data_IF_121889206362
#
_entry.id   IF_121889206362
#
_cell.length_a   1.000
_cell.length_b   1.000
_cell.length_c   1.000
_cell.angle_alpha   90.00
_cell.angle_beta   90.00
_cell.angle_gamma   90.00
#
_symmetry.space_group_name_H-M   'P 1'
#
loop_
_entity.id
_entity.type
_entity.pdbx_description
1 polymer ?
#
# COMPACT_ATOMS: atom_id res chain seq x y z
N UNK A 1 -14.93 8.06 41.03
CA UNK A 1 -14.94 6.88 40.21
C UNK A 1 -14.88 7.04 38.51
N UNK A 2 -13.81 6.38 38.45
CA UNK A 2 -13.10 6.29 36.55
C UNK A 2 -14.48 6.14 36.27
N UNK A 3 -14.73 6.51 34.89
CA UNK A 3 -15.55 6.52 33.88
C UNK A 3 -15.57 5.10 33.57
N UNK A 4 -16.99 4.65 33.35
CA UNK A 4 -17.63 3.24 33.02
C UNK A 4 -16.64 3.63 31.22
N UNK A 5 -15.98 2.34 30.66
CA UNK A 5 -14.95 2.42 29.48
C UNK A 5 -13.93 3.12 29.15
N UNK A 6 -13.11 3.96 29.61
CA UNK A 6 -12.38 4.14 29.70
C UNK A 6 -11.26 3.08 29.57
N UNK A 7 -11.11 2.07 28.72
CA UNK A 7 -10.29 0.86 28.21
C UNK A 7 -8.87 1.53 26.97
N UNK A 8 -8.06 2.70 27.90
CA UNK A 8 -6.88 2.87 26.64
C UNK A 8 -5.94 3.65 27.65
N UNK A 9 -4.28 3.09 27.39
CA UNK A 9 -3.32 3.17 27.68
C UNK A 9 -3.04 4.63 28.51
N UNK A 10 -2.66 5.18 29.29
CA UNK A 10 -2.06 5.95 29.83
C UNK A 10 -0.58 6.72 28.86
N UNK A 11 0.37 5.23 28.76
CA UNK A 11 1.33 5.15 28.04
C UNK A 11 0.83 6.02 26.73
N UNK A 12 0.10 5.15 25.87
CA UNK A 12 -0.16 5.76 24.50
C UNK A 12 -0.41 7.22 24.66
N UNK A 13 -1.26 8.40 25.38
CA UNK A 13 -1.89 9.21 25.57
C UNK A 13 -0.36 9.82 25.84
N UNK A 14 0.61 9.40 26.51
CA UNK A 14 1.58 9.92 26.51
C UNK A 14 2.54 10.48 25.67
N UNK A 15 2.54 9.21 24.74
CA UNK A 15 3.09 9.34 23.37
C UNK A 15 2.46 9.63 22.32
N UNK A 16 1.21 10.04 22.48
CA UNK A 16 0.95 10.59 21.48
C UNK A 16 0.62 12.42 21.59
N UNK A 17 0.82 12.36 22.43
CA UNK A 17 0.80 13.91 22.79
C UNK A 17 2.20 14.84 23.48
N UNK A 18 3.23 13.70 23.46
CA UNK A 18 4.58 14.26 24.14
C UNK A 18 4.17 14.83 25.06
N UNK A 19 3.48 14.39 25.93
CA UNK A 19 3.40 14.87 27.89
C UNK A 19 4.04 13.36 28.76
N UNK A 20 4.39 14.12 29.66
CA UNK A 20 5.19 13.12 30.82
C UNK A 20 3.57 11.96 31.16
N UNK A 21 4.24 11.36 31.69
CA UNK A 21 3.03 10.53 32.17
C UNK A 21 1.96 10.84 33.27
N UNK A 22 2.94 11.62 34.57
CA UNK A 22 2.28 12.14 35.66
C UNK A 22 1.57 13.41 35.06
N UNK A 23 0.87 13.26 33.77
CA UNK A 23 0.58 14.64 33.44
C UNK A 23 -1.24 13.70 33.11
N UNK A 24 -1.15 12.83 32.73
CA UNK A 24 -2.04 11.52 32.06
C UNK A 24 -2.82 11.00 32.97
N UNK A 25 -4.00 11.12 33.10
CA UNK A 25 -5.24 10.33 33.68
C UNK A 25 -4.80 9.20 33.55
N UNK A 26 -4.67 8.18 35.18
CA UNK A 26 -4.72 6.62 35.32
C UNK A 26 -6.01 6.31 34.52
N UNK A 27 -7.21 6.76 34.10
CA UNK A 27 -7.91 6.15 32.98
C UNK A 27 -8.22 7.26 31.90
N UNK A 28 -7.64 7.21 30.94
CA UNK A 28 -7.60 7.98 29.85
C UNK A 28 -9.39 7.34 29.20
N UNK A 29 -10.37 8.85 28.73
CA UNK A 29 -11.54 8.33 27.67
C UNK A 29 -10.50 9.17 26.03
N UNK A 30 -11.29 8.52 25.10
CA UNK A 30 -11.29 9.33 23.86
C UNK A 30 -11.57 10.65 23.55
N UNK A 31 -11.57 11.60 24.79
CA UNK A 31 -11.53 12.52 24.41
C UNK A 31 -10.04 12.72 24.45
N UNK A 32 -9.34 12.56 25.03
CA UNK A 32 -7.59 12.59 25.84
C UNK A 32 -7.02 12.18 23.74
N UNK A 33 -7.33 12.00 23.12
CA UNK A 33 -6.19 11.34 21.85
C UNK A 33 -6.69 12.14 20.82
N UNK A 34 -5.62 13.11 20.63
CA UNK A 34 -5.26 14.02 19.41
C UNK A 34 -5.99 13.65 18.15
N UNK A 35 -5.67 14.47 17.48
CA UNK A 35 -5.61 14.02 15.54
C UNK A 35 -6.81 14.74 15.36
N UNK A 36 -7.35 14.83 14.02
CA UNK A 36 -8.84 15.40 13.65
C UNK A 36 -9.59 14.49 13.16
N UNK A 37 -8.72 13.23 12.43
CA UNK A 37 -9.40 12.11 11.41
C UNK A 37 -9.88 11.42 13.34
N UNK A 38 -8.80 11.27 13.57
CA UNK A 38 -9.29 10.59 15.43
C UNK A 38 -10.75 10.62 15.91
N UNK A 39 -10.96 12.25 15.82
CA UNK A 39 -12.07 13.13 16.92
C UNK A 39 -13.30 12.60 15.20
N UNK A 40 -13.43 12.68 14.63
CA UNK A 40 -14.06 12.24 13.23
C UNK A 40 -14.18 10.36 13.43
N UNK A 41 -13.70 9.49 13.21
CA UNK A 41 -13.37 7.93 13.05
C UNK A 41 -14.29 7.66 15.02
N UNK A 42 -14.15 8.55 15.78
CA UNK A 42 -14.60 8.73 16.93
C UNK A 42 -16.16 9.09 17.22
N UNK A 43 -16.36 10.01 16.51
CA UNK A 43 -17.56 10.56 16.19
C UNK A 43 -18.95 9.32 15.46
N UNK A 44 -18.11 8.34 14.58
CA UNK A 44 -18.92 7.21 14.05
C UNK A 44 -18.43 6.43 14.40
N UNK A 45 -18.57 6.04 15.31
CA UNK A 45 -17.27 4.61 15.91
C UNK A 45 -18.69 3.46 15.99
N UNK A 46 -20.09 4.11 15.57
CA UNK A 46 -21.19 2.54 15.93
C UNK A 46 -21.04 2.00 14.28
N UNK A 47 -20.57 3.03 12.86
CA UNK A 47 -20.63 2.30 12.18
C UNK A 47 -19.25 1.34 11.77
N UNK A 48 -18.59 1.11 12.83
CA UNK A 48 -17.77 -0.10 12.57
C UNK A 48 -17.99 -0.82 13.79
N UNK A 49 -19.31 -1.00 14.29
CA UNK A 49 -19.64 -2.34 15.01
C UNK A 49 -20.07 -3.11 14.21
N UNK A 50 -19.09 -4.38 14.14
CA UNK A 50 -19.09 -5.68 13.27
C UNK A 50 -20.44 -6.48 13.27
N UNK A 51 -20.90 -7.03 11.81
CA UNK A 51 -21.94 -7.52 11.91
C UNK A 51 -21.43 -9.03 12.53
N UNK A 52 -20.62 -9.52 13.11
CA UNK A 52 -20.46 -10.43 13.69
C UNK A 52 -20.55 -10.65 14.84
N UNK A 53 -21.07 -11.55 15.86
CA UNK A 53 -21.08 -11.84 17.38
C UNK A 53 -20.19 -11.56 18.41
N UNK A 54 -19.84 -10.65 19.66
CA UNK A 54 -18.90 -10.18 20.27
C UNK A 54 -18.75 -11.47 21.01
N UNK A 55 -17.19 -12.25 20.87
CA UNK A 55 -16.63 -13.22 21.78
C UNK A 55 -16.84 -12.91 23.58
N UNK A 56 -17.73 -12.83 23.74
CA UNK A 56 -18.07 -11.94 25.28
C UNK A 56 -17.89 -13.58 26.38
N UNK A 57 -16.44 -12.92 26.97
CA UNK A 57 -15.79 -14.14 27.91
C UNK A 57 -15.74 -13.25 29.41
N UNK A 58 -15.98 -14.15 30.60
CA UNK A 58 -15.55 -13.64 31.90
C UNK A 58 -14.16 -13.77 32.42
N UNK A 59 -13.40 -12.90 32.49
CA UNK A 59 -11.79 -12.88 32.71
C UNK A 59 -11.99 -12.24 34.28
N UNK A 60 -10.66 -12.50 34.88
CA UNK A 60 -10.22 -11.99 35.95
C UNK A 60 -9.11 -11.27 35.95
N UNK A 61 -8.77 -10.33 36.37
CA UNK A 61 -7.94 -9.35 36.00
C UNK A 61 -6.78 -9.75 37.06
N UNK A 62 -5.43 -10.07 36.61
CA UNK A 62 -4.55 -10.70 37.61
C UNK A 62 -3.90 -8.88 38.46
N UNK A 63 -3.85 -8.01 37.97
CA UNK A 63 -3.44 -7.09 38.39
C UNK A 63 -4.58 -6.53 40.25
N UNK A 64 -5.58 -6.65 39.52
CA UNK A 64 -6.54 -6.22 40.61
C UNK A 64 -7.61 -7.00 41.27
N UNK A 65 -7.69 -8.32 41.12
CA UNK A 65 -8.44 -9.34 41.33
C UNK A 65 -9.77 -9.27 40.80
N UNK A 66 -9.92 -8.19 40.16
CA UNK A 66 -11.42 -7.98 40.08
C UNK A 66 -11.86 -8.66 38.72
N UNK A 67 -13.13 -9.45 38.56
CA UNK A 67 -13.53 -9.75 37.22
C UNK A 67 -14.62 -8.94 36.41
N UNK A 68 -14.48 -9.08 35.10
CA UNK A 68 -15.19 -8.71 34.24
C UNK A 68 -15.69 -9.17 32.97
N UNK A 69 -16.60 -8.99 32.29
CA UNK A 69 -16.62 -9.16 30.65
C UNK A 69 -15.50 -8.17 29.78
N UNK A 70 -15.20 -9.09 28.95
CA UNK A 70 -14.43 -8.56 27.75
C UNK A 70 -14.95 -9.27 26.72
N UNK A 71 -14.74 -8.76 25.24
CA UNK A 71 -14.32 -9.32 24.05
C UNK A 71 -13.13 -9.43 23.45
N UNK A 72 -13.05 -11.00 23.47
CA UNK A 72 -12.36 -11.83 22.85
C UNK A 72 -11.58 -11.16 21.57
N UNK A 73 -12.42 -10.48 20.46
CA UNK A 73 -12.52 -11.27 19.45
C UNK A 73 -12.47 -12.67 18.55
N UNK A 74 -11.58 -12.62 17.54
CA UNK A 74 -11.27 -14.10 17.34
C UNK A 74 -9.88 -14.70 18.41
N UNK A 75 -10.52 -15.88 18.49
CA UNK A 75 -9.66 -16.98 19.15
C UNK A 75 -8.62 -17.67 18.33
N UNK A 76 -7.24 -17.56 17.86
CA UNK A 76 -6.29 -18.07 17.61
C UNK A 76 -5.72 -19.40 17.96
N UNK A 77 -5.74 -20.66 17.37
CA UNK A 77 -5.26 -21.67 18.19
C UNK A 77 -3.69 -21.88 16.98
N UNK A 78 -3.15 -22.07 18.12
CA UNK A 78 -1.54 -22.47 16.99
C UNK A 78 -1.22 -23.87 17.24
N UNK A 79 -1.37 -24.75 16.85
CA UNK A 79 -1.19 -26.62 17.14
C UNK A 79 0.20 -26.93 16.79
N UNK A 80 1.34 -26.14 16.48
CA UNK A 80 2.83 -26.40 15.87
C UNK A 80 3.28 -25.73 17.35
N UNK A 81 2.92 -24.83 17.91
CA UNK A 81 3.30 -24.10 19.66
C UNK A 81 2.89 -25.52 20.68
N UNK A 82 1.69 -26.15 20.67
CA UNK A 82 1.29 -27.31 21.32
C UNK A 82 2.24 -28.44 21.25
N UNK A 83 2.41 -28.73 20.14
CA UNK A 83 3.45 -29.99 19.71
C UNK A 83 5.25 -29.74 20.08
N UNK A 84 5.68 -28.01 19.93
CA UNK A 84 6.29 -28.12 20.51
C UNK A 84 6.86 -28.41 22.50
N UNK A 85 5.87 -27.39 22.33
CA UNK A 85 5.73 -27.44 24.08
C UNK A 85 5.68 -29.25 24.88
N UNK A 86 4.64 -30.21 24.30
CA UNK A 86 4.49 -31.49 24.58
C UNK A 86 5.52 -32.22 24.59
N UNK A 87 6.60 -31.77 23.50
CA UNK A 87 8.25 -32.46 23.20
C UNK A 87 8.88 -31.41 24.60
N UNK A 88 9.07 -30.12 25.03
CA UNK A 88 10.13 -30.55 25.81
C UNK A 88 9.56 -30.37 27.71
N UNK A 89 7.93 -31.39 27.68
CA UNK A 89 7.50 -31.13 28.83
C UNK A 89 8.12 -32.69 29.10
N UNK A 90 7.90 -33.52 28.13
CA UNK A 90 8.32 -35.05 27.98
C UNK A 90 9.98 -35.32 28.79
N UNK A 91 10.54 -34.10 28.56
CA UNK A 91 12.15 -33.97 29.32
C UNK A 91 11.73 -33.72 31.00
N UNK A 92 10.85 -33.46 31.26
CA UNK A 92 10.81 -32.65 32.77
C UNK A 92 10.06 -33.78 33.66
N UNK A 93 10.08 -34.15 34.97
CA UNK A 93 9.64 -34.99 35.83
C UNK A 93 8.81 -34.13 36.42
N UNK A 94 7.54 -33.63 36.50
CA UNK A 94 6.83 -33.35 37.39
C UNK A 94 4.76 -33.44 36.59
N UNK A 95 4.22 -33.99 37.90
CA UNK A 95 3.25 -34.47 36.95
C UNK A 95 2.13 -32.93 37.41
N UNK A 96 2.19 -32.02 36.21
CA UNK A 96 1.21 -31.02 36.07
C UNK A 96 0.07 -31.44 35.19
N UNK A 97 -0.46 -32.40 35.25
CA UNK A 97 -0.67 -33.23 34.25
C UNK A 97 -2.14 -31.98 34.05
N UNK A 98 -3.11 -31.76 32.75
CA UNK A 98 -4.07 -31.61 31.93
C UNK A 98 -4.30 -29.94 32.28
N UNK A 99 -3.23 -28.78 32.77
CA UNK A 99 -3.66 -27.96 33.08
C UNK A 99 -2.66 -26.52 32.45
N UNK A 100 -2.42 -26.21 31.15
CA UNK A 100 -3.10 -24.97 30.51
C UNK A 100 -3.41 -24.94 28.93
N UNK A 101 -4.12 -25.60 28.63
CA UNK A 101 -4.92 -25.61 27.18
C UNK A 101 -5.12 -23.78 26.94
N UNK A 102 -4.74 -22.53 27.82
CA UNK A 102 -5.05 -21.47 27.98
C UNK A 102 -3.55 -20.57 27.47
N UNK A 103 -2.59 -21.50 27.32
CA UNK A 103 -1.63 -20.87 26.82
C UNK A 103 -1.21 -21.02 25.59
N UNK A 104 -2.57 -22.07 24.90
CA UNK A 104 -1.57 -21.94 23.43
C UNK A 104 -2.82 -21.16 22.66
N UNK A 105 -3.63 -20.41 23.08
CA UNK A 105 -4.33 -19.25 22.18
C UNK A 105 -3.87 -18.11 22.26
N UNK A 106 -4.75 -17.32 21.41
CA UNK A 106 -4.14 -15.73 20.95
C UNK A 106 -5.66 -15.39 20.84
N UNK A 107 -6.11 -14.03 21.35
CA UNK A 107 -6.71 -13.43 21.49
C UNK A 107 -6.83 -12.16 20.37
N UNK A 108 -7.62 -11.66 19.85
CA UNK A 108 -7.44 -10.58 18.57
C UNK A 108 -7.83 -9.31 19.09
N UNK A 109 -9.10 -9.32 20.15
CA UNK A 109 -9.75 -8.37 20.78
C UNK A 109 -8.79 -7.11 21.86
N UNK A 110 -9.48 -6.01 21.83
CA UNK A 110 -8.44 -5.16 22.66
C UNK A 110 -8.86 -5.00 23.63
N UNK A 111 -9.06 -5.09 24.75
CA UNK A 111 -9.51 -4.89 25.74
C UNK A 111 -8.46 -4.96 27.74
N UNK A 112 -8.29 -3.84 28.37
CA UNK A 112 -7.60 -3.27 29.62
C UNK A 112 -8.65 -3.75 30.46
N UNK A 113 -8.19 -3.76 31.45
CA UNK A 113 -9.07 -3.67 32.59
C UNK A 113 -9.93 -2.71 33.13
N UNK A 114 -11.19 -2.93 33.29
CA UNK A 114 -12.50 -2.05 33.38
C UNK A 114 -12.14 -1.24 34.67
N UNK A 115 -11.28 -1.43 36.16
CA UNK A 115 -11.31 -0.92 37.09
C UNK A 115 -10.23 -0.79 37.45
N UNK A 116 -8.55 -1.21 36.66
CA UNK A 116 -7.38 -0.92 36.88
C UNK A 116 -6.55 -0.30 35.63
N UNK A 117 -7.21 -0.49 34.76
CA UNK A 117 -6.64 -0.14 32.95
C UNK A 117 -5.38 -0.86 33.29
N UNK A 118 -4.95 -2.09 33.69
CA UNK A 118 -4.05 -3.11 33.78
C UNK A 118 -4.32 -3.70 32.17
N UNK A 119 -2.95 -3.92 31.77
CA UNK A 119 -3.04 -4.83 30.36
C UNK A 119 -2.49 -6.28 30.74
N UNK A 120 -2.06 -7.20 30.20
CA UNK A 120 -1.99 -8.32 30.37
C UNK A 120 -2.46 -9.24 31.74
N UNK A 121 -1.96 -10.76 31.97
CA UNK A 121 -1.85 -10.77 32.96
C UNK A 121 -3.47 -11.57 33.19
N UNK A 122 -4.08 -11.80 32.48
CA UNK A 122 -5.66 -12.18 32.37
C UNK A 122 -6.01 -13.39 32.59
N UNK A 123 -6.90 -14.20 33.68
CA UNK A 123 -6.80 -15.59 34.39
C UNK A 123 -8.73 -15.80 33.97
N UNK A 124 -9.15 -16.79 32.71
CA UNK A 124 -9.93 -17.15 32.36
C UNK A 124 -10.78 -17.69 33.64
N UNK A 125 -11.98 -17.63 33.68
CA UNK A 125 -12.91 -17.50 35.00
C UNK A 125 -13.49 -19.32 34.90
N UNK A 126 -13.61 -19.30 33.53
CA UNK A 126 -14.54 -21.17 33.03
C UNK A 126 -13.93 -21.24 31.79
N UNK A 127 -13.10 -22.30 32.00
CA UNK A 127 -12.60 -22.94 30.99
C UNK A 127 -13.16 -23.21 29.53
N UNK A 128 -14.19 -24.00 29.97
CA UNK A 128 -14.72 -25.11 29.18
C UNK A 128 -15.09 -24.04 27.50
N UNK A 129 -15.03 -23.27 27.71
CA UNK A 129 -15.35 -22.23 26.13
C UNK A 129 -14.41 -22.50 25.25
N UNK A 130 -13.17 -22.40 26.03
CA UNK A 130 -12.19 -22.91 24.62
C UNK A 130 -12.17 -24.69 24.11
N UNK A 131 -12.72 -25.47 24.66
CA UNK A 131 -13.39 -26.62 24.83
C UNK A 131 -14.34 -26.86 23.72
N UNK A 132 -15.72 -25.83 23.99
CA UNK A 132 -16.58 -25.42 23.07
C UNK A 132 -15.63 -25.31 21.45
N UNK A 133 -14.65 -24.22 21.70
CA UNK A 133 -14.55 -24.03 20.26
C UNK A 133 -13.54 -25.24 20.17
N UNK A 134 -12.85 -26.15 20.51
CA UNK A 134 -11.98 -27.06 19.86
C UNK A 134 -13.36 -28.13 19.38
N UNK A 135 -14.39 -28.19 20.03
CA UNK A 135 -15.34 -29.09 19.49
C UNK A 135 -15.74 -28.63 17.77
N UNK A 136 -16.01 -27.51 17.97
CA UNK A 136 -16.59 -26.72 17.10
C UNK A 136 -15.58 -26.97 15.52
N UNK A 137 -14.11 -26.55 16.08
CA UNK A 137 -12.95 -26.77 14.90
C UNK A 137 -13.08 -28.43 14.35
N UNK A 138 -13.05 -29.58 15.14
CA UNK A 138 -13.49 -30.54 14.91
C UNK A 138 -14.92 -31.16 13.87
N UNK A 139 -15.56 -30.01 14.38
CA UNK A 139 -17.07 -30.37 13.48
C UNK A 139 -17.18 -29.54 11.83
N UNK A 140 -16.07 -28.38 11.80
CA UNK A 140 -16.51 -27.69 11.00
C UNK A 140 -15.18 -26.63 11.08
N UNK A 141 -14.22 -26.98 10.14
CA UNK A 141 -13.14 -26.16 10.31
C UNK A 141 -12.67 -25.00 9.32
N UNK A 142 -13.81 -24.98 8.45
CA UNK A 142 -14.07 -23.60 7.31
C UNK A 142 -15.20 -22.73 7.42
N UNK A 143 -15.91 -22.86 9.23
CA UNK A 143 -16.82 -21.63 9.08
C UNK A 143 -16.35 -20.64 9.50
N UNK A 144 -16.52 -19.69 7.80
CA UNK A 144 -15.70 -18.39 7.67
C UNK A 144 -16.27 -17.29 9.09
N UNK A 145 -17.28 -17.58 9.60
CA UNK A 145 -17.76 -16.14 10.63
C UNK A 145 -17.50 -16.99 12.03
N UNK A 146 -16.33 -18.04 11.86
CA UNK A 146 -16.20 -18.68 13.51
C UNK A 146 -15.34 -17.27 14.51
N UNK A 147 -15.78 -17.46 15.78
CA UNK A 147 -14.64 -16.93 16.53
C UNK A 147 -13.54 -17.31 17.13
N UNK A 148 -13.51 -18.29 15.92
CA UNK A 148 -11.76 -19.19 16.05
C UNK A 148 -11.29 -19.36 14.75
N UNK A 149 -10.35 -19.29 14.85
CA UNK A 149 -9.48 -20.09 13.80
C UNK A 149 -8.02 -20.50 14.23
N UNK A 150 -7.60 -20.95 13.25
CA UNK A 150 -6.03 -22.17 13.31
C UNK A 150 -5.00 -21.08 12.35
N UNK A 151 -3.74 -20.84 13.41
CA UNK A 151 -2.44 -20.27 12.85
C UNK A 151 -2.45 -19.03 14.27
N UNK A 152 -1.17 -17.75 13.80
CA UNK A 152 -0.64 -17.56 15.05
C UNK A 152 -0.76 -15.82 14.12
N UNK A 153 -1.20 -15.03 15.15
CA UNK A 153 -0.90 -13.50 14.66
C UNK A 153 0.80 -13.50 15.46
N UNK A 154 1.70 -12.78 14.56
CA UNK A 154 2.94 -12.41 15.16
C UNK A 154 3.25 -10.53 15.18
N UNK A 155 3.69 -10.18 15.41
CA UNK A 155 4.54 -8.51 14.76
C UNK A 155 5.37 -8.55 14.05
N UNK A 156 6.13 -7.14 13.44
CA UNK A 156 6.40 -7.28 12.70
C UNK A 156 8.19 -7.99 12.77
N UNK A 157 8.80 -8.03 14.29
CA UNK A 157 10.09 -8.50 14.98
C UNK A 157 9.73 -9.75 14.99
N UNK A 158 8.50 -10.84 14.64
CA UNK A 158 8.09 -11.92 15.18
C UNK A 158 8.14 -11.94 16.38
N UNK A 159 7.85 -11.22 17.20
CA UNK A 159 7.41 -11.57 19.06
C UNK A 159 6.14 -12.12 18.36
N UNK A 160 5.41 -12.51 19.35
CA UNK A 160 4.05 -13.06 19.19
C UNK A 160 3.18 -13.31 20.48
N UNK A 161 2.18 -12.49 20.84
CA UNK A 161 1.69 -12.36 22.23
C UNK A 161 0.03 -12.82 22.29
N UNK A 162 0.03 -13.78 23.21
CA UNK A 162 -1.64 -14.23 23.99
C UNK A 162 -2.76 -12.96 23.95
N UNK A 163 -2.11 -11.65 24.10
CA UNK A 163 -3.54 -10.84 24.49
C UNK A 163 -2.66 -9.57 23.53
N UNK A 164 -3.38 -8.87 22.87
CA UNK A 164 -3.43 -7.43 21.94
C UNK A 164 -2.82 -6.26 23.06
N UNK A 165 -3.47 -6.51 24.15
CA UNK A 165 -2.20 -5.73 24.94
C UNK A 165 -1.02 -5.71 25.29
N UNK A 166 -0.67 -6.83 25.24
CA UNK A 166 0.75 -6.97 25.62
C UNK A 166 1.57 -6.69 24.03
N UNK A 167 0.99 -6.66 23.36
CA UNK A 167 1.69 -6.55 21.96
C UNK A 167 1.49 -5.24 22.31
N UNK A 168 0.60 -4.69 22.52
CA UNK A 168 0.75 -2.65 22.55
C UNK A 168 1.38 -2.23 23.72
N UNK A 169 1.73 -2.77 24.29
CA UNK A 169 2.92 -2.61 25.55
C UNK A 169 4.04 -3.05 25.00
N UNK A 170 4.36 -3.88 24.38
CA UNK A 170 5.45 -4.31 23.39
C UNK A 170 5.88 -3.23 22.28
N UNK A 171 4.87 -2.60 21.74
CA UNK A 171 5.21 -1.82 20.54
C UNK A 171 4.68 -0.11 21.35
N UNK A 172 4.92 0.06 22.71
CA UNK A 172 4.91 1.35 23.35
C UNK A 172 6.34 1.34 24.21
N UNK A 173 7.26 0.68 23.71
CA UNK A 173 8.35 0.49 24.74
C UNK A 173 9.26 0.72 23.50
N UNK A 174 9.02 -0.03 22.08
CA UNK A 174 9.75 0.30 21.13
C UNK A 174 9.87 1.53 20.69
N UNK A 175 8.15 2.33 20.83
CA UNK A 175 8.20 3.89 20.62
C UNK A 175 8.78 5.06 21.69
N UNK A 176 9.01 4.67 22.84
CA UNK A 176 9.22 5.05 23.62
C UNK A 176 10.95 6.07 23.59
N UNK A 177 11.44 5.31 22.37
CA UNK A 177 12.99 5.63 22.00
C UNK A 177 13.28 5.13 20.88
N UNK A 178 12.04 5.93 19.79
CA UNK A 178 12.43 4.85 18.81
C UNK A 178 13.15 5.86 17.65
N UNK A 179 14.16 5.16 16.89
CA UNK A 179 15.20 5.14 16.04
C UNK A 179 14.23 6.44 15.07
N UNK A 180 14.40 7.42 14.57
CA UNK A 180 13.43 8.34 14.02
C UNK A 180 13.10 8.44 12.37
N UNK A 181 13.86 7.21 11.60
CA UNK A 181 13.28 6.45 10.62
C UNK A 181 12.58 5.22 10.42
N UNK A 182 12.28 4.37 12.20
CA UNK A 182 11.12 3.58 12.37
C UNK A 182 10.28 4.18 13.10
N UNK A 183 10.14 5.61 13.66
CA UNK A 183 8.91 5.76 14.01
C UNK A 183 7.67 5.93 13.55
N UNK A 184 7.64 6.30 12.03
CA UNK A 184 6.22 6.29 11.33
C UNK A 184 6.29 4.89 11.38
N UNK A 185 6.56 3.49 10.96
CA UNK A 185 6.25 2.10 11.09
C UNK A 185 5.88 2.01 12.11
N UNK A 186 6.52 1.73 13.15
CA UNK A 186 6.24 1.01 14.27
C UNK A 186 4.57 1.51 14.79
N UNK A 187 4.05 2.93 14.60
CA UNK A 187 3.39 4.26 14.70
C UNK A 187 1.95 3.38 14.15
N UNK A 188 2.69 3.15 12.58
CA UNK A 188 1.62 1.72 11.78
C UNK A 188 1.34 0.96 12.56
N UNK A 189 2.22 -0.22 12.59
CA UNK A 189 2.31 -1.42 13.10
C UNK A 189 1.37 -1.49 14.71
N UNK A 190 1.07 -0.55 15.37
CA UNK A 190 0.80 -0.09 16.41
C UNK A 190 -0.99 0.31 16.17
N UNK A 191 -1.25 1.04 14.80
CA UNK A 191 -2.23 1.37 14.27
C UNK A 191 -3.27 -0.25 13.69
N UNK A 192 -2.43 -0.76 13.15
CA UNK A 192 -2.87 -1.74 12.75
C UNK A 192 -3.39 -2.85 13.78
N UNK A 193 -2.97 -2.99 14.90
CA UNK A 193 -3.24 -3.76 15.95
C UNK A 193 -4.30 -3.31 16.55
N UNK A 194 -4.40 -1.77 16.80
CA UNK A 194 -5.78 -1.27 16.95
C UNK A 194 -7.15 -1.44 16.44
N UNK A 195 -6.65 -1.67 14.73
CA UNK A 195 -7.54 -1.87 14.02
C UNK A 195 -8.25 -3.07 13.99
N UNK A 196 -7.31 -4.41 13.99
CA UNK A 196 -7.39 -5.52 14.29
C UNK A 196 -8.02 -5.77 15.63
N UNK A 197 -8.07 -4.96 16.50
CA UNK A 197 -8.60 -4.90 18.23
C UNK A 197 -9.78 -4.73 18.08
N UNK A 198 -10.27 -3.61 17.18
CA UNK A 198 -11.85 -3.42 16.67
C UNK A 198 -11.80 -1.82 17.58
N UNK A 199 -10.85 -1.23 17.74
CA UNK A 199 -10.36 0.40 17.48
C UNK A 199 -10.20 1.17 17.22
N UNK A 200 -11.26 1.25 16.70
CA UNK A 200 -11.08 2.53 15.30
C UNK A 200 -10.46 4.18 15.63
N UNK A 201 -10.69 4.31 16.59
CA UNK A 201 -10.56 5.43 17.26
C UNK A 201 -8.80 5.68 17.85
N UNK A 202 -8.22 4.43 18.50
CA UNK A 202 -6.84 4.52 18.81
C UNK A 202 -5.76 4.00 17.10
N UNK A 203 -6.76 3.34 16.15
CA UNK A 203 -6.28 3.12 15.09
C UNK A 203 -5.57 4.25 14.04
N UNK A 204 -6.52 5.07 14.96
CA UNK A 204 -7.06 6.33 13.44
C UNK A 204 -5.51 7.24 14.51
N UNK A 205 -5.52 7.59 15.89
CA UNK A 205 -4.73 8.04 16.10
C UNK A 205 -3.44 7.98 15.90
N UNK A 206 -2.82 6.33 16.16
CA UNK A 206 -1.91 5.86 15.75
C UNK A 206 -1.14 5.62 14.26
N UNK A 207 -2.34 5.86 13.33
CA UNK A 207 -2.24 6.49 12.17
C UNK A 207 -2.02 7.86 11.43
N UNK A 208 -2.67 8.70 12.14
CA UNK A 208 -2.21 10.00 12.31
C UNK A 208 -0.88 10.19 12.83
N UNK A 209 -0.33 9.61 13.95
CA UNK A 209 0.83 10.55 14.34
C UNK A 209 1.86 8.99 13.73
N UNK A 210 1.80 8.05 12.60
CA UNK A 210 2.27 7.57 11.78
C UNK A 210 2.78 8.50 10.87
N UNK A 211 1.74 9.08 10.44
CA UNK A 211 2.05 10.39 8.79
C UNK A 211 2.80 11.49 10.02
N UNK A 212 2.30 11.67 10.70
CA UNK A 212 3.68 12.94 11.65
C UNK A 212 4.58 12.78 11.54
N UNK A 213 5.28 11.36 11.38
CA UNK A 213 6.29 11.08 11.92
C UNK A 213 7.15 10.44 10.74
N UNK A 214 6.24 9.54 9.53
CA UNK A 214 6.28 9.68 8.06
C UNK A 214 5.64 10.20 7.57
N UNK A 215 5.53 10.85 6.31
CA UNK A 215 4.62 11.33 5.85
C UNK A 215 4.23 10.74 4.84
N UNK A 216 4.99 10.11 4.24
CA UNK A 216 5.30 9.12 3.24
C UNK A 216 4.62 7.66 3.28
N UNK A 217 4.82 7.37 4.46
CA UNK A 217 4.27 5.97 5.15
C UNK A 217 2.98 5.65 4.28
N UNK A 218 3.29 4.37 3.08
CA UNK A 218 1.92 4.09 2.40
C UNK A 218 0.89 3.58 3.13
N UNK A 219 1.38 2.82 3.87
CA UNK A 219 0.23 1.47 4.36
C UNK A 219 -0.69 2.08 5.70
N UNK A 220 -0.26 3.53 5.97
CA UNK A 220 -1.04 4.36 7.03
C UNK A 220 -2.20 5.17 6.44
N UNK A 221 -1.48 5.72 5.26
CA UNK A 221 -1.94 6.37 4.26
C UNK A 221 -3.57 4.91 3.83
N UNK A 222 -3.18 3.97 3.09
CA UNK A 222 -3.92 2.74 2.89
C UNK A 222 -4.99 2.30 3.86
N UNK A 223 -4.67 2.58 5.50
CA UNK A 223 -5.10 2.21 6.37
C UNK A 223 -6.14 2.94 6.84
N UNK A 224 -5.76 4.41 7.15
CA UNK A 224 -6.78 5.87 7.52
C UNK A 224 -7.96 5.66 6.19
N UNK A 225 -7.17 5.37 4.52
CA UNK A 225 -8.71 5.59 3.40
C UNK A 225 -9.87 4.48 3.87
N UNK A 226 -9.31 3.31 4.36
CA UNK A 226 -10.06 2.21 4.71
C UNK A 226 -11.02 2.62 5.69
N UNK A 227 -10.58 3.07 6.73
CA UNK A 227 -11.54 4.16 8.17
C UNK A 227 -11.97 4.95 7.83
N UNK A 228 -11.86 6.05 7.01
CA UNK A 228 -12.72 7.25 6.02
C UNK A 228 -14.04 6.57 5.40
N UNK A 229 -13.73 5.41 4.69
CA UNK A 229 -14.48 5.08 3.50
C UNK A 229 -15.34 4.32 4.01
N UNK A 230 -15.43 3.06 5.30
CA UNK A 230 -16.34 2.83 6.12
C UNK A 230 -17.17 3.83 6.91
N UNK A 231 -16.51 5.02 6.88
CA UNK A 231 -17.92 6.13 7.58
C UNK A 231 -17.92 6.91 6.52
N UNK A 232 -17.97 6.44 5.38
CA UNK A 232 -18.52 7.56 3.98
C UNK A 232 -18.29 8.74 4.02
N UNK A 233 -16.66 9.53 4.58
CA UNK A 233 -16.08 10.45 4.48
C UNK A 233 -15.25 10.16 2.70
N UNK A 234 -15.93 9.93 1.90
CA UNK A 234 -15.51 10.08 0.68
C UNK A 234 -14.41 11.01 -0.31
N UNK A 235 -14.37 12.34 0.14
CA UNK A 235 -13.21 13.01 -0.14
C UNK A 235 -12.02 12.93 0.74
N UNK A 236 -11.74 12.57 2.01
CA UNK A 236 -10.86 11.99 2.76
C UNK A 236 -10.30 11.04 2.99
N UNK A 237 -11.13 10.03 2.26
CA UNK A 237 -10.87 8.48 1.89
C UNK A 237 -10.15 8.07 0.40
N UNK A 238 -10.50 9.12 -0.49
CA UNK A 238 -10.18 9.22 -1.55
C UNK A 238 -8.34 10.01 -1.11
N UNK A 239 -8.37 10.56 -1.06
CA UNK A 239 -6.99 11.74 -0.68
C UNK A 239 -6.32 10.93 -0.01
N UNK A 240 -6.90 10.07 1.10
CA UNK A 240 -5.55 9.38 1.40
C UNK A 240 -5.20 7.97 0.82
N UNK A 241 -6.30 7.49 0.01
CA UNK A 241 -5.89 6.24 -1.25
C UNK A 241 -5.04 6.85 -2.60
N UNK A 242 -5.34 7.95 -2.87
CA UNK A 242 -4.49 8.34 -3.70
C UNK A 242 -2.92 8.83 -3.03
N UNK A 243 -2.74 9.07 -1.60
CA UNK A 243 -1.63 9.01 -1.43
C UNK A 243 -0.65 7.96 -1.34
N UNK A 244 -1.39 6.87 -1.11
CA UNK A 244 -0.70 5.51 -0.78
C UNK A 244 -0.28 5.00 -2.16
N UNK A 245 -1.31 5.37 -3.33
CA UNK A 245 -0.76 4.84 -4.55
C UNK A 245 0.44 5.93 -5.02
N UNK A 246 0.59 7.06 -4.75
CA UNK A 246 1.68 8.04 -4.91
C UNK A 246 3.36 7.71 -3.91
N UNK A 247 3.16 7.41 -2.80
CA UNK A 247 3.97 7.37 -2.17
C UNK A 247 4.15 5.81 -1.87
N UNK A 248 3.69 4.88 -2.37
CA UNK A 248 4.21 3.32 -2.54
C UNK A 248 5.14 3.17 -3.17
N UNK A 249 5.75 3.09 -3.98
CA UNK A 249 7.06 3.03 -4.80
C UNK A 249 8.13 3.27 -3.70
N UNK A 250 8.15 4.12 -2.50
CA UNK A 250 9.38 4.24 -1.82
C UNK A 250 9.57 3.10 -0.46
N UNK A 251 8.03 2.91 -0.49
CA UNK A 251 7.91 1.79 0.84
C UNK A 251 8.82 0.40 0.48
N UNK A 252 10.38 -0.12 1.04
CA UNK A 252 11.25 -0.75 1.05
C UNK A 252 10.66 -2.10 1.53
N UNK A 253 10.32 -2.09 2.60
CA UNK A 253 9.71 -2.44 3.93
C UNK A 253 8.93 -3.84 3.37
N UNK A 254 7.92 -3.29 2.78
CA UNK A 254 6.88 -4.43 1.96
C UNK A 254 7.34 -5.34 0.80
N UNK A 255 7.17 -6.58 0.84
CA UNK A 255 6.90 -7.39 -0.43
C UNK A 255 6.22 -6.79 -2.15
N UNK A 256 7.00 -6.86 -2.65
CA UNK A 256 6.33 -5.93 -3.60
C UNK A 256 4.79 -6.50 -4.61
N UNK A 257 4.90 -8.31 -4.10
CA UNK A 257 3.69 -8.73 -4.36
C UNK A 257 2.59 -7.95 -3.84
N UNK A 258 2.74 -7.89 -2.27
CA UNK A 258 1.61 -7.72 -1.16
C UNK A 258 1.66 -6.13 -1.82
N UNK A 259 2.61 -4.89 -1.98
CA UNK A 259 2.44 -3.55 -2.30
C UNK A 259 1.60 -3.56 -3.52
N UNK A 260 1.90 -4.50 -4.52
CA UNK A 260 1.14 -4.57 -5.54
C UNK A 260 -0.58 -4.80 -5.13
N UNK A 261 -0.71 -5.73 -4.50
CA UNK A 261 -2.37 -5.97 -4.25
C UNK A 261 -2.86 -5.10 -3.36
N UNK A 262 -1.89 -4.29 -2.41
CA UNK A 262 -2.70 -3.07 -1.75
C UNK A 262 -2.82 -2.25 -2.60
N UNK A 263 -2.30 -1.34 -3.49
CA UNK A 263 -2.51 -0.25 -4.29
C UNK A 263 -3.93 -0.82 -5.14
N UNK A 264 -3.57 -2.62 -5.63
CA UNK A 264 -5.10 -2.52 -6.14
C UNK A 264 -6.28 -2.36 -5.82
N UNK A 265 -5.90 -2.74 -4.28
CA UNK A 265 -7.25 -2.51 -3.73
C UNK A 265 -7.50 -0.76 -3.25
N UNK A 266 -6.54 -0.43 -3.17
CA UNK A 266 -6.67 1.35 -2.67
C UNK A 266 -7.55 1.38 -4.47
N UNK A 267 -7.03 1.52 -5.60
CA UNK A 267 -7.72 1.50 -7.03
C UNK A 267 -9.24 1.38 -6.89
N UNK A 268 -9.40 0.03 -6.74
CA UNK A 268 -10.45 -0.52 -6.27
C UNK A 268 -11.63 0.08 -5.54
N UNK A 269 -11.41 0.91 -4.54
CA UNK A 269 -11.45 1.83 -2.96
C UNK A 269 -12.06 3.03 -3.93
N UNK A 270 -10.69 3.43 -4.84
CA UNK A 270 -11.21 4.74 -5.48
C UNK A 270 -12.73 4.72 -6.69
N UNK A 271 -12.03 3.78 -7.23
CA UNK A 271 -13.72 3.38 -8.32
C UNK A 271 -14.66 3.30 -7.76
N UNK A 272 -14.73 2.70 -6.32
CA UNK A 272 -16.22 2.26 -5.58
C UNK A 272 -16.23 3.93 -5.13
N UNK A 273 -15.34 4.90 -4.52
CA UNK A 273 -15.52 6.01 -4.24
C UNK A 273 -16.56 7.11 -5.75
N UNK A 274 -15.88 6.80 -6.07
CA UNK A 274 -16.23 7.44 -7.84
C UNK A 274 -17.69 7.35 -8.20
N UNK A 275 -17.85 5.67 -8.08
CA UNK A 275 -19.23 5.63 -8.96
C UNK A 275 -19.95 5.98 -7.83
N UNK A 276 -19.77 5.82 -6.32
CA UNK A 276 -21.21 6.57 -5.51
C UNK A 276 -21.20 8.31 -5.43
N UNK A 277 -20.24 8.67 -6.05
CA UNK A 277 -20.09 10.01 -5.97
C UNK A 277 -19.82 10.93 -7.92
N UNK A 278 -20.75 9.26 -8.14
CA UNK A 278 -21.52 10.28 -9.31
C UNK A 278 -20.10 10.42 -10.29
N UNK A 279 -19.30 10.28 -10.34
CA UNK A 279 -17.96 10.54 -11.21
C UNK A 279 -17.32 12.09 -10.20
N UNK A 280 -18.09 12.47 -9.09
CA UNK A 280 -17.16 13.37 -9.09
C UNK A 280 -15.95 13.61 -7.92
N UNK A 281 -15.31 12.24 -8.03
CA UNK A 281 -13.85 12.34 -7.19
C UNK A 281 -13.53 11.25 -8.39
N UNK A 282 -12.45 11.88 -9.14
CA UNK A 282 -11.42 11.26 -10.15
C UNK A 282 -11.01 10.12 -9.57
N UNK A 283 -10.62 8.67 -10.30
CA UNK A 283 -10.51 7.59 -9.30
C UNK A 283 -8.42 8.00 -9.40
N UNK A 284 -7.81 8.60 -10.71
CA UNK A 284 -6.30 8.48 -10.19
C UNK A 284 -6.15 9.85 -9.57
N UNK A 285 -4.89 9.58 -9.14
CA UNK A 285 -4.27 10.91 -8.80
C UNK A 285 -4.21 12.36 -9.77
N UNK A 286 -4.76 13.13 -9.38
CA UNK A 286 -4.28 14.43 -10.14
C UNK A 286 -2.80 15.22 -10.03
N UNK A 287 -2.38 15.67 -10.76
CA UNK A 287 -1.07 16.74 -10.56
C UNK A 287 -1.54 17.58 -9.31
N UNK A 288 -2.33 17.99 -9.09
CA UNK A 288 -2.81 18.88 -7.76
C UNK A 288 -2.79 17.48 -6.35
N UNK A 289 -2.89 16.47 -6.64
CA UNK A 289 -3.02 15.45 -5.64
C UNK A 289 -1.45 15.06 -5.37
N UNK A 290 -0.61 15.39 -6.30
CA UNK A 290 0.84 15.22 -6.08
C UNK A 290 1.68 16.61 -5.72
N UNK A 291 1.23 17.60 -5.67
CA UNK A 291 1.65 18.95 -5.39
C UNK A 291 1.18 19.79 -4.04
N UNK A 292 -0.32 19.40 -4.01
CA UNK A 292 -1.21 19.51 -2.63
C UNK A 292 -0.80 18.27 -1.79
N UNK A 293 0.41 18.30 -1.17
CA UNK A 293 0.74 17.12 -0.54
C UNK A 293 0.44 17.17 1.37
N UNK A 294 -0.13 18.00 1.31
CA UNK A 294 -0.98 18.40 2.69
C UNK A 294 -2.38 19.76 2.86
N UNK A 295 -3.23 19.33 3.80
CA UNK A 295 -4.04 20.47 4.69
C UNK A 295 -3.18 20.71 5.81
N UNK A 296 -1.84 20.90 6.51
CA UNK A 296 -1.43 20.73 7.66
C UNK A 296 -0.02 21.65 7.78
N UNK A 297 0.01 21.60 6.12
CA UNK A 297 1.26 22.81 5.38
C UNK A 297 2.69 21.79 5.33
N UNK A 298 3.02 20.77 5.12
CA UNK A 298 4.35 20.50 4.77
C UNK A 298 4.23 20.61 3.56
N UNK A 299 5.88 20.85 2.94
CA UNK A 299 6.13 21.15 1.35
C UNK A 299 6.39 19.73 0.81
N UNK A 300 6.27 19.27 -0.48
CA UNK A 300 6.89 17.85 -0.91
C UNK A 300 8.18 17.85 -0.69
N UNK A 301 9.39 18.35 -0.32
CA UNK A 301 10.39 18.31 0.08
C UNK A 301 10.33 17.65 1.70
N UNK A 302 9.51 17.64 2.39
CA UNK A 302 9.47 16.49 3.32
C UNK A 302 9.45 15.03 2.93
N UNK A 303 9.08 14.83 1.69
CA UNK A 303 8.84 13.29 0.97
C UNK A 303 9.78 12.98 -0.10
N UNK A 304 10.98 13.57 -0.07
CA UNK A 304 11.76 13.34 -0.83
C UNK A 304 11.40 13.79 -2.62
N UNK A 305 10.38 14.44 -2.69
CA UNK A 305 10.15 14.53 -4.14
C UNK A 305 11.20 16.07 -4.74
N UNK A 306 11.22 16.36 -3.93
CA UNK A 306 12.46 17.35 -4.35
C UNK A 306 13.40 17.04 -5.02
N UNK A 307 14.01 15.77 -5.31
CA UNK A 307 14.93 15.68 -6.17
C UNK A 307 14.71 14.31 -6.64
N UNK A 308 13.32 14.22 -7.66
CA UNK A 308 13.89 13.07 -8.71
C UNK A 308 13.08 14.06 -10.18
N UNK A 309 13.83 13.46 -10.82
CA UNK A 309 14.04 14.45 -12.17
C UNK A 309 13.17 14.70 -12.87
N UNK A 310 12.30 14.88 -13.09
CA UNK A 310 10.97 15.48 -13.87
C UNK A 310 10.21 14.00 -14.34
N UNK A 311 10.05 12.97 -13.02
CA UNK A 311 8.69 11.90 -13.48
C UNK A 311 7.40 12.86 -12.94
N UNK A 312 7.42 13.77 -13.71
CA UNK A 312 5.22 14.21 -13.37
C UNK A 312 4.43 13.15 -13.59
N UNK A 313 3.67 13.41 -13.21
CA UNK A 313 2.43 12.32 -13.29
C UNK A 313 1.90 12.54 -14.22
N UNK A 314 1.67 11.05 -15.18
CA UNK A 314 0.86 11.45 -16.77
C UNK A 314 -0.30 12.14 -16.54
N UNK A 315 -0.38 13.36 -17.25
CA UNK A 315 -1.47 14.10 -17.32
C UNK A 315 -2.39 13.64 -18.18
N UNK A 316 -2.20 12.77 -19.02
CA UNK A 316 -3.11 12.84 -20.43
C UNK A 316 -2.46 11.10 -20.95
N UNK A 317 -3.11 9.94 -20.76
CA UNK A 317 -3.03 8.51 -21.00
C UNK A 317 -4.32 7.93 -21.36
N UNK A 318 -5.06 7.87 -23.04
CA UNK A 318 -6.03 7.18 -22.60
C UNK A 318 -5.88 5.61 -23.36
N UNK A 319 -4.87 5.51 -21.95
CA UNK A 319 -4.95 3.81 -22.17
C UNK A 319 -6.45 3.35 -21.11
N UNK A 320 -7.18 2.82 -22.37
CA UNK A 320 -8.43 2.15 -21.62
C UNK A 320 -7.98 0.74 -20.89
N UNK A 321 -8.03 1.26 -19.65
CA UNK A 321 -8.08 0.42 -18.21
C UNK A 321 -9.16 -0.53 -18.60
N UNK A 322 -9.45 -1.66 -18.71
CA UNK A 322 -10.83 -2.81 -18.20
C UNK A 322 -11.10 -3.17 -16.84
N UNK A 323 -11.00 -1.84 -16.12
CA UNK A 323 -10.89 -1.92 -14.52
C UNK A 323 -12.44 -2.19 -13.64
N UNK A 324 -12.35 -3.81 -13.75
CA UNK A 324 -13.58 -4.62 -13.43
C UNK A 324 -13.97 -4.57 -11.88
N UNK A 325 -14.78 -3.71 -11.16
CA UNK A 325 -14.44 -3.63 -9.47
C UNK A 325 -14.93 -4.95 -9.02
N UNK A 326 -15.30 -6.29 -9.45
CA UNK A 326 -15.22 -7.35 -8.55
C UNK A 326 -14.17 -8.07 -8.88
N UNK A 327 -13.25 -7.67 -9.53
CA UNK A 327 -12.19 -8.63 -10.49
C UNK A 327 -10.60 -7.65 -9.78
N UNK A 328 -10.14 -8.40 -8.38
CA UNK A 328 -8.80 -7.12 -8.28
C UNK A 328 -7.84 -7.52 -9.15
N UNK A 329 -7.52 -8.39 -9.64
CA UNK A 329 -6.40 -8.44 -11.02
C UNK A 329 -6.37 -7.62 -12.07
N UNK A 330 -8.00 -6.97 -12.16
CA UNK A 330 -7.69 -5.89 -13.23
C UNK A 330 -7.21 -4.53 -13.20
N UNK A 331 -6.91 -4.37 -11.35
CA UNK A 331 -6.48 -3.24 -11.03
C UNK A 331 -5.01 -3.21 -11.01
N UNK A 332 -4.37 -4.84 -11.41
CA UNK A 332 -2.81 -5.00 -11.08
C UNK A 332 -2.11 -4.34 -12.59
N UNK A 333 -2.25 -3.89 -13.66
CA UNK A 333 -1.74 -3.07 -14.85
C UNK A 333 -1.17 -1.87 -13.98
N UNK A 334 -2.45 -1.17 -13.61
CA UNK A 334 -2.28 0.38 -13.09
C UNK A 334 -1.47 0.09 -11.70
N UNK A 335 -1.64 -0.47 -10.65
CA UNK A 335 -0.49 -0.71 -9.61
C UNK A 335 0.39 -0.64 -9.91
N UNK A 336 0.92 -1.54 -10.93
CA UNK A 336 2.08 -1.62 -11.73
C UNK A 336 3.16 -0.75 -12.57
N UNK A 337 2.27 0.37 -13.02
CA UNK A 337 2.07 1.64 -13.12
C UNK A 337 3.12 2.73 -12.31
N UNK A 338 2.02 2.63 -11.40
CA UNK A 338 2.79 3.66 -10.13
C UNK A 338 3.55 2.97 -9.55
N UNK A 339 4.17 1.63 -9.75
CA UNK A 339 5.39 1.17 -9.01
C UNK A 339 6.47 1.57 -10.02
N UNK A 340 6.16 2.15 -11.05
CA UNK A 340 7.80 2.89 -11.59
C UNK A 340 8.70 1.42 -12.05
N UNK A 341 10.14 2.24 -11.84
CA UNK A 341 10.75 1.43 -11.96
C UNK A 341 11.03 -0.14 -10.91
N UNK A 342 10.14 0.12 -10.05
CA UNK A 342 10.11 -1.19 -9.01
C UNK A 342 9.09 -2.15 -9.26
N UNK A 343 8.49 -2.28 -10.70
CA UNK A 343 7.70 -3.26 -11.31
C UNK A 343 8.69 -3.78 -11.68
N UNK A 344 10.00 -4.38 -11.86
CA UNK A 344 10.66 -5.09 -12.30
C UNK A 344 11.10 -5.63 -11.14
N UNK A 345 10.91 -5.47 -9.94
CA UNK A 345 10.94 -6.64 -8.98
C UNK A 345 9.98 -7.82 -8.83
N UNK A 346 9.04 -7.69 -9.61
CA UNK A 346 7.87 -8.35 -10.30
C UNK A 346 7.95 -9.60 -10.64
N UNK A 347 8.08 -10.85 -10.36
CA UNK A 347 8.32 -11.60 -11.22
C UNK A 347 7.51 -11.24 -12.75
N UNK A 348 8.42 -11.78 -14.02
CA UNK A 348 8.21 -11.36 -15.38
C UNK A 348 6.64 -12.14 -15.73
N UNK A 349 6.73 -13.57 -15.13
CA UNK A 349 5.45 -14.01 -15.35
C UNK A 349 4.52 -13.59 -14.75
N UNK A 350 4.24 -12.84 -13.91
CA UNK A 350 3.35 -12.19 -13.15
C UNK A 350 3.19 -10.50 -13.64
N UNK A 351 3.60 -9.78 -14.07
CA UNK A 351 4.05 -8.89 -14.74
C UNK A 351 2.74 -8.52 -15.64
N UNK A 352 1.69 -8.03 -15.12
CA UNK A 352 0.14 -7.69 -15.52
C UNK A 352 0.32 -6.02 -16.55
N UNK A 353 0.93 -5.37 -16.85
CA UNK A 353 1.30 -4.45 -17.36
C UNK A 353 2.09 -4.29 -18.32
N UNK A 354 2.92 -4.77 -18.20
CA UNK A 354 4.21 -6.12 -19.71
C UNK A 354 3.23 -6.13 -20.65
N UNK A 355 2.40 -7.50 -20.00
CA UNK A 355 1.39 -8.07 -20.41
C UNK A 355 0.44 -7.24 -21.69
N UNK A 356 0.01 -6.62 -20.85
CA UNK A 356 -1.33 -5.33 -21.44
C UNK A 356 -0.81 -4.54 -22.50
N UNK A 357 0.58 -4.10 -22.28
CA UNK A 357 1.15 -2.90 -23.27
C UNK A 357 1.61 -3.96 -24.18
N UNK A 358 1.97 -4.83 -24.34
CA UNK A 358 2.32 -5.78 -25.41
C UNK A 358 1.44 -6.69 -26.31
N UNK A 359 -0.17 -6.52 -25.54
CA UNK A 359 -0.97 -7.08 -26.35
C UNK A 359 -1.76 -5.71 -26.88
N UNK A 360 -2.01 -4.96 -26.23
CA UNK A 360 -2.60 -3.34 -26.92
C UNK A 360 -1.50 -3.20 -28.56
N UNK A 361 -0.11 -3.66 -28.54
CA UNK A 361 0.85 -3.44 -29.22
C UNK A 361 0.24 -4.26 -30.68
N UNK A 362 0.00 -5.65 -29.77
CA UNK A 362 -0.35 -6.39 -30.98
C UNK A 362 -1.56 -6.30 -31.78
N UNK A 363 -2.31 -5.68 -31.06
CA UNK A 363 -3.77 -5.55 -31.29
C UNK A 363 -3.79 -3.72 -32.52
N UNK A 364 -2.92 -2.85 -31.83
CA UNK A 364 -2.84 -2.12 -32.87
C UNK A 364 -2.06 -2.25 -34.24
N UNK A 365 -1.33 -3.56 -34.45
CA UNK A 365 -0.41 -4.05 -35.49
C UNK A 365 -1.53 -4.35 -36.00
N UNK A 366 -2.54 -5.11 -35.58
CA UNK A 366 -3.36 -6.06 -36.22
C UNK A 366 -4.91 -5.64 -36.63
N UNK A 367 -4.88 -3.95 -36.49
CA UNK A 367 -5.75 -3.18 -37.18
C UNK A 367 -5.47 -2.79 -38.55
N UNK A 368 -6.19 -3.37 -39.73
CA UNK A 368 -5.91 -2.51 -40.80
C UNK A 368 -7.41 -1.70 -41.22
N UNK A 369 -6.87 -0.67 -41.52
CA UNK A 369 -7.94 0.30 -42.11
C UNK A 369 -8.82 1.64 -41.30
N UNK A 370 -8.96 2.57 -41.05
CA UNK A 370 -9.35 3.67 -41.03
C UNK A 370 -9.00 4.70 -42.05
N UNK A 371 -7.44 4.53 -43.24
CA UNK A 371 -7.45 5.92 -43.92
C UNK A 371 -7.24 5.67 -45.53
N UNK A 372 -8.60 5.19 -45.67
CA UNK A 372 -8.95 5.48 -46.90
C UNK A 372 -8.57 6.78 -47.61
N UNK A 373 -7.72 7.28 -48.13
CA UNK A 373 -7.23 8.06 -49.16
C UNK A 373 -6.11 7.55 -49.93
N UNK A 374 -6.16 7.13 -50.77
CA UNK A 374 -5.31 7.06 -51.75
C UNK A 374 -3.80 7.27 -52.01
N UNK A 375 -2.59 6.69 -51.27
CA UNK A 375 -1.90 7.17 -51.83
C UNK A 375 -0.86 6.17 -52.29
N UNK A 376 -0.41 6.08 -53.81
CA UNK A 376 0.76 4.97 -54.31
C UNK A 376 1.30 4.66 -53.56
N UNK A 377 1.63 3.14 -53.53
CA UNK A 377 3.03 2.33 -52.83
C UNK A 377 4.32 2.90 -53.34
N UNK A 378 4.70 4.02 -52.52
CA UNK A 378 6.22 4.36 -51.92
C UNK A 378 6.93 3.54 -51.37
N UNK A 379 7.43 2.57 -52.01
CA UNK A 379 8.41 1.47 -51.32
C UNK A 379 9.54 2.14 -50.41
N UNK A 380 8.77 2.52 -49.43
CA UNK A 380 9.75 3.07 -48.12
C UNK A 380 9.24 2.03 -47.22
N UNK A 381 10.65 2.08 -45.83
CA UNK A 381 10.35 1.25 -44.42
C UNK A 381 9.79 2.57 -43.82
N UNK A 382 8.43 1.94 -43.48
CA UNK A 382 7.34 2.96 -42.48
C UNK A 382 8.04 2.74 -41.01
N UNK A 383 8.53 4.14 -40.45
CA UNK A 383 9.61 4.67 -39.60
C UNK A 383 8.44 4.57 -38.10
N UNK A 384 8.00 3.73 -37.59
CA UNK A 384 7.49 3.59 -36.09
C UNK A 384 8.51 4.57 -34.94
N UNK A 385 7.80 5.06 -33.97
CA UNK A 385 8.71 6.30 -33.26
C UNK A 385 7.66 6.22 -32.35
N UNK A 386 7.86 6.34 -30.85
CA UNK A 386 7.28 6.46 -30.05
C UNK A 386 7.96 8.03 -28.94
N UNK A 387 7.74 8.73 -28.55
CA UNK A 387 8.27 10.15 -28.06
C UNK A 387 7.19 10.10 -26.47
N UNK A 388 7.68 10.93 -25.62
CA UNK A 388 7.13 11.50 -24.56
C UNK A 388 6.59 13.03 -23.99
N UNK A 389 6.59 13.17 -25.85
CA UNK A 389 5.21 14.62 -25.53
C UNK A 389 5.05 14.98 -26.95
N UNK A 390 3.77 15.87 -27.57
CA UNK A 390 3.53 16.15 -28.57
C UNK A 390 4.74 17.08 -29.27
N UNK A 391 5.59 17.87 -28.88
CA UNK A 391 6.66 18.49 -28.98
C UNK A 391 7.50 17.91 -29.46
N UNK A 392 8.04 16.75 -28.76
CA UNK A 392 8.97 15.78 -29.56
C UNK A 392 8.20 15.11 -30.99
N UNK A 393 7.11 14.90 -30.77
CA UNK A 393 6.30 14.43 -31.82
C UNK A 393 6.37 15.35 -32.99
N UNK A 394 6.32 17.00 -32.55
CA UNK A 394 6.71 17.45 -33.79
C UNK A 394 7.85 17.38 -34.49
N UNK A 395 8.80 17.50 -33.57
CA UNK A 395 10.32 17.52 -33.37
C UNK A 395 10.43 16.15 -34.75
N UNK A 396 10.02 15.38 -34.43
CA UNK A 396 10.14 14.34 -35.32
C UNK A 396 9.37 14.37 -36.53
N UNK A 397 8.39 14.47 -36.31
CA UNK A 397 7.69 14.63 -37.91
C UNK A 397 8.33 15.48 -38.43
N UNK A 398 8.38 16.69 -37.85
CA UNK A 398 9.72 17.36 -39.14
C UNK A 398 10.79 16.74 -39.54
N UNK A 399 11.48 15.48 -39.16
CA UNK A 399 12.89 14.84 -39.19
C UNK A 399 12.69 14.07 -40.22
N UNK A 400 11.40 13.11 -40.32
CA UNK A 400 10.74 12.41 -40.94
C UNK A 400 10.72 13.13 -42.55
N UNK A 401 9.57 14.34 -42.67
CA UNK A 401 9.14 14.74 -43.77
C UNK A 401 10.95 15.63 -44.21
N UNK A 402 12.03 16.18 -43.33
CA UNK A 402 12.98 16.59 -44.18
C UNK A 402 13.72 15.33 -45.11
N UNK A 403 13.94 14.13 -44.34
CA UNK A 403 14.32 13.02 -45.12
C UNK A 403 13.52 11.92 -46.12
N UNK A 404 12.45 12.81 -46.21
CA UNK A 404 11.29 11.54 -47.45
C UNK A 404 11.21 10.16 -46.46
N UNK A 405 10.73 10.37 -45.00
CA UNK A 405 10.79 8.95 -44.48
C UNK A 405 9.03 9.06 -43.82
N UNK A 406 8.62 7.77 -44.52
CA UNK A 406 7.02 7.87 -43.53
C UNK A 406 6.97 7.29 -42.24
N UNK A 407 6.47 7.92 -41.32
CA UNK A 407 6.70 7.51 -39.88
C UNK A 407 5.06 7.55 -39.22
N UNK A 408 5.35 6.92 -38.17
CA UNK A 408 4.13 6.52 -37.39
C UNK A 408 4.75 6.96 -36.10
N UNK A 409 4.23 7.87 -35.12
CA UNK A 409 4.62 9.11 -34.43
C UNK A 409 3.60 8.44 -33.39
N UNK A 410 3.91 7.67 -31.99
CA UNK A 410 3.32 7.23 -30.79
C UNK A 410 3.52 7.96 -30.15
N UNK A 411 2.50 8.51 -29.16
CA UNK A 411 3.43 9.46 -27.64
C UNK A 411 3.36 8.24 -26.78
N UNK A 412 4.18 7.94 -25.93
CA UNK A 412 4.84 6.85 -25.03
C UNK A 412 5.46 7.12 -24.06
N UNK A 413 5.16 6.60 -22.76
CA UNK A 413 6.24 6.95 -21.79
C UNK A 413 7.80 6.66 -21.83
N UNK A 414 8.06 5.89 -23.14
CA UNK A 414 9.41 5.47 -23.18
C UNK A 414 9.73 6.12 -24.63
N UNK A 415 11.05 6.49 -24.82
CA UNK A 415 11.30 7.11 -26.08
C UNK A 415 11.78 6.17 -26.75
N UNK A 416 11.46 5.33 -27.55
CA UNK A 416 11.96 4.42 -28.69
C UNK A 416 12.21 5.26 -30.07
N UNK A 417 13.43 5.38 -30.52
CA UNK A 417 13.70 6.18 -31.78
C UNK A 417 14.83 5.38 -32.36
N UNK A 418 14.83 3.78 -31.63
CA UNK A 418 15.79 3.02 -32.82
C UNK A 418 15.64 2.66 -34.25
N UNK A 419 13.91 2.78 -34.54
CA UNK A 419 14.00 2.85 -36.21
C UNK A 419 14.09 3.53 -36.97
N UNK A 420 14.24 5.02 -36.34
CA UNK A 420 13.99 6.34 -37.08
C UNK A 420 15.55 6.34 -36.53
N UNK A 421 16.74 5.88 -35.70
CA UNK A 421 17.66 5.82 -35.97
C UNK A 421 18.49 4.89 -37.07
N UNK A 422 18.13 3.63 -36.77
CA UNK A 422 17.81 2.54 -38.15
C UNK A 422 17.82 3.08 -39.64
N UNK A 423 16.43 3.96 -39.71
CA UNK A 423 16.48 4.54 -41.02
C UNK A 423 16.93 5.85 -41.27
N UNK A 424 17.37 6.92 -40.44
CA UNK A 424 18.58 7.59 -41.18
C UNK A 424 19.68 7.47 -40.95
N UNK A 425 20.64 6.28 -40.28
CA UNK A 425 21.63 5.46 -40.70
C UNK A 425 21.85 4.88 -42.25
N UNK A 426 20.29 4.07 -42.02
CA UNK A 426 20.67 3.50 -43.68
C UNK A 426 20.55 4.51 -45.13
N UNK A 427 19.72 5.71 -44.95
CA UNK A 427 19.61 6.62 -45.77
C UNK A 427 20.81 7.77 -45.81
N UNK A 428 21.80 7.77 -44.60
CA UNK A 428 22.84 9.20 -44.83
C UNK A 428 24.14 8.06 -45.22
N UNK A 429 24.30 6.69 -44.66
CA UNK A 429 25.43 5.91 -45.29
C UNK A 429 25.99 6.31 -46.21
N UNK A 430 27.08 6.73 -46.76
CA UNK A 430 27.82 6.14 -47.87
C UNK A 430 27.89 4.68 -48.18
N UNK A 431 28.12 4.04 -49.62
CA UNK A 431 28.62 2.79 -49.93
C UNK A 431 29.94 2.73 -48.70
N UNK A 432 30.94 3.40 -48.86
CA UNK A 432 31.96 3.50 -48.23
C UNK A 432 32.03 4.18 -46.94
N UNK A 433 31.87 3.73 -45.69
CA UNK A 433 31.91 4.42 -44.63
C UNK A 433 33.04 5.85 -44.07
N UNK A 434 34.09 5.42 -45.07
CA UNK A 434 35.28 6.02 -44.68
C UNK A 434 35.32 7.30 -45.75
N UNK A 435 34.69 7.65 -46.43
CA UNK A 435 34.21 8.56 -47.54
C UNK A 435 33.87 9.90 -46.64
N UNK A 436 33.87 11.15 -47.43
CA UNK A 436 33.77 12.30 -46.68
C UNK A 436 32.00 12.05 -46.04
N UNK A 437 31.85 12.88 -44.99
CA UNK A 437 30.36 12.67 -44.55
C UNK A 437 29.62 13.76 -45.32
N UNK A 438 28.77 12.96 -45.75
CA UNK A 438 27.54 13.52 -46.73
C UNK A 438 26.67 15.30 -45.98
N UNK A 439 27.02 15.58 -45.06
CA UNK A 439 26.63 16.56 -44.32
C UNK A 439 27.76 18.45 -44.34
N UNK A 440 28.65 18.08 -45.16
CA UNK A 440 29.81 18.79 -45.21
C UNK A 440 30.42 19.11 -44.84
N UNK A 441 30.84 18.13 -43.38
CA UNK A 441 31.75 18.82 -41.92
C UNK A 441 33.07 18.54 -42.25
N UNK A 442 33.71 18.28 -43.51
CA UNK A 442 35.03 18.10 -43.90
C UNK A 442 35.64 16.50 -43.11
N UNK A 443 34.39 15.95 -42.30
CA UNK A 443 35.35 14.59 -41.67
C UNK A 443 34.58 13.03 -42.29
N UNK A 444 34.84 12.48 -41.93
CA UNK A 444 34.63 10.77 -42.70
C UNK A 444 33.36 9.96 -42.16
N UNK A 445 32.45 9.46 -42.75
CA UNK A 445 31.34 9.71 -41.84
C UNK A 445 31.44 8.95 -40.81
N UNK A 446 32.07 7.90 -40.81
CA UNK A 446 32.02 6.88 -39.54
C UNK A 446 32.38 7.73 -38.43
N UNK A 447 33.31 8.79 -38.27
CA UNK A 447 33.17 10.28 -37.43
C UNK A 447 33.06 11.16 -37.54
N UNK A 448 31.49 10.93 -37.79
CA UNK A 448 30.87 12.02 -37.88
C UNK A 448 29.15 11.95 -37.76
N UNK A 449 28.28 11.94 -39.09
CA UNK A 449 26.82 11.91 -38.57
C UNK A 449 26.42 9.92 -37.67
N UNK A 450 27.50 9.29 -38.54
CA UNK A 450 27.44 7.75 -37.79
C UNK A 450 27.95 7.94 -36.41
N UNK A 451 28.20 8.79 -35.92
CA UNK A 451 28.76 8.84 -34.47
C UNK A 451 28.05 9.36 -33.96
N UNK A 452 27.38 10.82 -34.17
CA UNK A 452 26.06 11.29 -33.82
C UNK A 452 24.72 10.43 -33.73
N UNK A 453 24.71 9.68 -35.07
CA UNK A 453 23.54 8.76 -34.65
C UNK A 453 23.71 7.90 -33.63
N UNK A 454 24.65 7.34 -33.32
CA UNK A 454 25.05 6.41 -32.38
C UNK A 454 24.45 6.81 -30.68
N UNK A 455 24.64 8.23 -30.66
CA UNK A 455 24.36 9.18 -29.48
C UNK A 455 23.48 9.97 -29.68
N UNK A 456 22.47 9.19 -30.50
CA UNK A 456 20.89 10.33 -31.13
C UNK A 456 20.03 10.82 -29.79
N UNK A 457 20.68 12.27 -29.72
CA UNK A 457 19.62 13.04 -29.19
C UNK A 457 18.72 14.06 -29.74
N UNK A 458 17.65 14.07 -29.11
CA UNK A 458 16.41 15.05 -30.21
C UNK A 458 17.38 16.49 -30.19
N UNK A 459 17.29 17.06 -28.97
CA UNK A 459 17.71 18.28 -28.39
C UNK A 459 19.08 18.37 -29.58
N UNK A 460 19.90 18.10 -30.08
CA UNK A 460 21.28 18.45 -30.90
C UNK A 460 20.87 18.06 -31.96
N UNK A 461 20.07 17.09 -32.90
CA UNK A 461 19.77 16.95 -34.10
C UNK A 461 18.64 17.37 -35.12
#
# INVERSE_FOLDING_TARGET
MPAPNAQISPRLISLLTDRPLSDIPESPSASHLPGALTKLINRNRKKFEAYSEPNKQTLICGHCGRQGQYDLGQILFDPEQQGRDAEESITADSAANDGDMFKHFQATGYFRCKHCNGAGNWAVKNPLFLMVYLLKMNADPMEEQANFRIGKTALHDGTSFQWVTDAEEHLLDLLADPDPEQAGFLWNRLGNLYKQGKRPELAAAAFEKSLQADPAQAESHFSLGLLLDQIRENEKAAYHYKKHLISAKYDRRMDILDLRQMMAAALRALTGIHLRTDGGIEIMPTKEDVTVLDPYGETAAGFGLAEDNGESLPEHLEMDFDLIPDQLESFYPVAEMYLGNRREEIPEKYRTFDAMIAKTRKEAEAQPESRSAARQAKSGRTVIVTVKSEEQAAKISRICEKYDLECIIGIEFFEDLSDLRKALTEKLSPSNIYEPCPCNSGKKFKFCCAAKLKKFDLDEF
#
